data_IF_269405218862
#
_entry.id   IF_269405218862
#
_cell.length_a   1.000
_cell.length_b   1.000
_cell.length_c   1.000
_cell.angle_alpha   90.00
_cell.angle_beta   90.00
_cell.angle_gamma   90.00
#
_symmetry.space_group_name_H-M   'P 1'
#
loop_
_entity.id
_entity.type
_entity.pdbx_description
1 polymer ?
#
# COMPACT_ATOMS: atom_id res chain seq x y z
N UNK A 1 -1.36 19.69 -13.81
CA UNK A 1 0.38 19.04 -13.51
C UNK A 1 0.68 18.21 -12.69
N UNK A 2 -0.19 17.73 -11.58
CA UNK A 2 0.35 16.56 -10.79
C UNK A 2 0.58 15.06 -10.97
N UNK A 3 0.63 14.44 -12.01
CA UNK A 3 0.84 13.54 -12.94
C UNK A 3 2.23 13.08 -12.96
N UNK A 4 3.11 14.44 -13.81
CA UNK A 4 4.58 14.44 -14.01
C UNK A 4 5.54 14.22 -12.80
N UNK A 5 5.38 14.73 -11.78
CA UNK A 5 6.29 14.59 -10.15
C UNK A 5 5.78 12.99 -9.44
N UNK A 6 4.93 12.99 -10.03
CA UNK A 6 4.36 11.25 -9.61
C UNK A 6 4.96 10.15 -10.50
N UNK A 7 5.08 10.26 -11.60
CA UNK A 7 6.01 9.29 -12.10
C UNK A 7 7.42 9.21 -11.98
N UNK A 8 7.69 10.28 -11.94
CA UNK A 8 9.56 10.68 -11.48
C UNK A 8 9.51 9.94 -10.08
N UNK A 9 8.86 10.20 -9.25
CA UNK A 9 9.20 9.62 -7.95
C UNK A 9 9.33 7.93 -8.42
N UNK A 10 7.77 7.49 -8.76
CA UNK A 10 8.12 5.98 -9.36
C UNK A 10 8.97 5.64 -9.69
N UNK A 11 9.90 6.14 -10.70
CA UNK A 11 10.72 5.70 -11.74
C UNK A 11 12.04 5.59 -10.62
N UNK A 12 12.25 6.94 -9.36
CA UNK A 12 13.50 6.42 -8.87
C UNK A 12 12.92 5.50 -7.72
N UNK A 13 12.22 5.83 -6.93
CA UNK A 13 11.56 3.68 -6.10
C UNK A 13 12.10 3.14 -6.65
N UNK A 14 11.41 2.60 -8.17
CA UNK A 14 12.17 1.06 -9.19
C UNK A 14 12.97 0.97 -9.41
N UNK A 15 14.25 2.06 -9.55
CA UNK A 15 15.65 1.94 -9.44
C UNK A 15 16.48 2.28 -8.27
N UNK A 16 15.49 1.91 -7.18
CA UNK A 16 16.33 0.97 -5.71
C UNK A 16 15.81 2.61 -4.70
N UNK A 17 15.48 4.16 -4.71
CA UNK A 17 15.71 4.80 -4.78
C UNK A 17 14.63 5.18 -3.12
N UNK A 18 15.18 4.61 -2.33
CA UNK A 18 14.35 4.31 -0.38
C UNK A 18 14.14 5.44 -0.14
N UNK A 19 14.09 6.87 -0.47
CA UNK A 19 13.72 8.32 -0.49
C UNK A 19 12.30 8.45 -0.80
N UNK A 20 12.48 8.21 -2.56
CA UNK A 20 11.63 8.05 -3.61
C UNK A 20 10.36 6.87 -3.32
N UNK A 21 10.79 6.26 -2.26
CA UNK A 21 9.90 5.05 -1.84
C UNK A 21 9.17 5.28 -0.88
N UNK A 22 9.47 6.05 0.14
CA UNK A 22 9.29 6.39 1.32
C UNK A 22 8.29 7.97 1.12
N UNK A 23 8.49 8.67 0.36
CA UNK A 23 7.55 9.79 -0.25
C UNK A 23 6.63 8.94 -0.92
N UNK A 24 6.18 8.16 -1.55
CA UNK A 24 5.50 7.63 -2.26
C UNK A 24 4.19 6.89 -1.15
N UNK A 25 4.97 6.25 -0.44
CA UNK A 25 4.12 5.61 0.59
C UNK A 25 3.52 6.90 1.36
N UNK A 26 4.31 7.76 2.18
CA UNK A 26 3.68 8.74 3.29
C UNK A 26 2.38 9.58 1.73
N UNK A 27 2.57 9.77 0.82
CA UNK A 27 1.42 10.18 0.03
C UNK A 27 -0.08 9.54 -0.14
N UNK A 28 0.45 7.70 0.00
CA UNK A 28 -0.77 6.97 -0.14
C UNK A 28 -1.01 6.75 1.51
N UNK A 29 -0.55 6.79 2.62
CA UNK A 29 -0.77 6.51 3.72
C UNK A 29 -2.07 6.92 4.34
N UNK A 30 -2.77 8.07 4.00
CA UNK A 30 -4.24 8.14 4.71
C UNK A 30 -5.19 7.46 3.68
N UNK A 31 -4.97 7.48 2.65
CA UNK A 31 -5.76 6.72 1.47
C UNK A 31 -5.79 5.63 1.89
N UNK A 32 -4.53 4.44 1.98
CA UNK A 32 -4.90 3.19 2.46
C UNK A 32 -5.03 2.74 3.98
N UNK A 33 -5.20 3.48 4.28
CA UNK A 33 -5.46 3.41 6.00
C UNK A 33 -7.14 3.75 5.80
N UNK A 34 -7.22 4.21 5.62
CA UNK A 34 -9.07 4.82 5.46
C UNK A 34 -9.57 3.39 4.58
N UNK A 35 -9.19 3.04 3.50
CA UNK A 35 -9.51 1.52 2.91
C UNK A 35 -9.27 0.56 3.83
N UNK A 36 -8.43 0.37 4.38
CA UNK A 36 -8.31 -0.49 5.72
C UNK A 36 -9.22 -0.54 6.35
N UNK A 37 -9.52 0.22 7.02
CA UNK A 37 -10.26 0.83 8.65
C UNK A 37 -11.92 0.61 8.03
N UNK A 38 -12.08 1.13 6.61
CA UNK A 38 -13.25 0.59 6.33
C UNK A 38 -13.78 -0.74 6.40
N UNK A 39 -12.88 -1.43 6.30
CA UNK A 39 -12.68 -2.89 5.89
C UNK A 39 -13.01 -4.11 7.44
N UNK A 40 -11.88 -3.45 8.18
CA UNK A 40 -11.46 -3.87 9.40
C UNK A 40 -12.57 -3.42 10.63
N UNK A 41 -12.69 -2.37 10.47
CA UNK A 41 -13.41 -1.38 11.77
C UNK A 41 -12.58 -1.30 13.03
N UNK A 42 -11.35 -1.41 12.89
CA UNK A 42 -10.86 -0.96 14.09
C UNK A 42 -9.51 -0.64 13.55
N UNK A 43 -9.22 0.35 14.66
CA UNK A 43 -7.95 1.49 14.15
C UNK A 43 -6.78 0.82 14.52
N UNK A 44 -6.18 -0.22 15.51
CA UNK A 44 -5.09 -0.37 15.67
C UNK A 44 -4.37 -1.53 15.07
N UNK A 45 -6.08 -2.27 14.67
CA UNK A 45 -5.60 -3.62 13.49
C UNK A 45 -5.37 -2.74 12.07
N UNK A 46 -6.20 -1.83 11.79
CA UNK A 46 -6.23 -0.89 10.42
C UNK A 46 -4.64 -0.11 10.50
N UNK A 47 -3.96 0.15 11.26
CA UNK A 47 -2.60 0.80 11.58
C UNK A 47 -1.87 -0.33 11.36
N UNK A 48 -1.86 -1.70 12.04
CA UNK A 48 -1.21 -2.75 11.90
C UNK A 48 -1.02 -2.90 10.65
N UNK A 49 -2.17 -3.62 9.93
CA UNK A 49 -2.24 -3.99 8.34
C UNK A 49 -1.65 -2.59 7.49
N UNK A 50 -2.14 -1.24 7.55
CA UNK A 50 -1.33 -0.82 6.75
C UNK A 50 0.66 -0.44 6.48
N UNK A 51 0.90 -1.17 8.03
CA UNK A 51 2.06 -0.78 7.79
C UNK A 51 2.63 -2.47 7.33
N UNK A 52 2.04 -3.87 7.42
CA UNK A 52 2.26 -5.27 6.86
C UNK A 52 2.06 -4.35 4.99
N UNK A 53 1.13 -3.95 4.64
CA UNK A 53 0.51 -3.40 3.45
C UNK A 53 1.81 -2.89 2.89
N UNK A 54 2.74 -1.74 3.17
CA UNK A 54 3.92 -1.04 2.72
C UNK A 54 5.34 -1.68 3.00
N UNK A 55 5.20 -2.97 3.99
CA UNK A 55 6.09 -3.66 3.77
C UNK A 55 6.47 -4.61 2.68
N UNK A 56 5.36 -5.39 2.33
CA UNK A 56 4.71 -5.86 1.41
C UNK A 56 4.89 -5.21 -0.16
N UNK A 57 4.65 -3.95 -0.16
CA UNK A 57 4.56 -2.94 -1.31
C UNK A 57 6.18 -2.80 -1.93
N UNK A 58 6.91 -2.75 -1.15
CA UNK A 58 8.22 -2.26 -0.78
C UNK A 58 8.90 -3.48 -1.54
N UNK A 59 8.73 -4.67 -0.50
CA UNK A 59 9.21 -5.85 -1.04
C UNK A 59 8.83 -6.56 -2.93
N UNK A 60 8.11 -6.04 -3.24
CA UNK A 60 7.07 -6.54 -4.12
C UNK A 60 6.99 -5.16 -5.35
N UNK A 61 7.82 -4.01 -5.05
CA UNK A 61 7.92 -2.97 -5.97
C UNK A 61 8.59 -3.25 -7.10
N UNK A 62 9.25 -4.33 -7.31
CA UNK A 62 10.28 -4.50 -8.47
C UNK A 62 9.12 -4.94 -9.57
N UNK A 63 7.79 -5.91 -9.12
CA UNK A 63 6.85 -6.22 -9.42
C UNK A 63 5.83 -5.25 -10.25
N UNK A 64 5.86 -4.24 -9.36
CA UNK A 64 5.14 -3.20 -10.44
C UNK A 64 5.05 -2.79 -11.67
N UNK A 65 3.77 -2.53 -12.54
CA UNK A 65 3.70 -2.33 -14.14
C UNK A 65 3.26 -0.86 -13.97
N UNK A 66 3.85 -0.54 -14.72
CA UNK A 66 3.90 0.76 -14.99
C UNK A 66 2.63 1.72 -15.85
N UNK A 67 2.04 0.59 -16.49
CA UNK A 67 0.72 0.55 -17.22
C UNK A 67 -0.46 1.11 -16.21
N UNK A 68 -0.30 0.27 -14.99
CA UNK A 68 -1.47 0.57 -14.21
C UNK A 68 -1.43 2.16 -13.57
N UNK A 69 -1.96 2.78 -12.53
CA UNK A 69 -2.09 3.65 -11.54
C UNK A 69 -1.59 2.81 -10.32
N UNK A 70 -0.40 3.78 -9.68
CA UNK A 70 0.21 2.90 -8.29
C UNK A 70 -0.64 2.61 -7.48
N UNK A 71 -1.66 3.44 -7.50
CA UNK A 71 -2.69 3.42 -6.27
C UNK A 71 -3.43 2.31 -6.08
N UNK A 72 -4.14 1.76 -7.63
CA UNK A 72 -4.65 0.51 -8.16
C UNK A 72 -3.88 -0.79 -7.55
N UNK A 73 -2.40 -0.65 -7.59
CA UNK A 73 -1.50 -1.54 -7.58
C UNK A 73 -1.18 -1.98 -6.27
N UNK A 74 -1.04 -0.84 -5.46
CA UNK A 74 -1.17 -0.76 -3.68
C UNK A 74 -2.82 -0.87 -2.65
N UNK A 75 -3.76 -0.63 -3.50
CA UNK A 75 -4.74 -0.74 -3.48
C UNK A 75 -5.17 -2.26 -3.40
N UNK A 76 -4.72 -2.86 -4.46
CA UNK A 76 -4.88 -4.62 -4.21
C UNK A 76 -4.08 -5.20 -3.29
N UNK A 77 -3.24 -4.74 -2.86
CA UNK A 77 -1.83 -5.42 -1.71
C UNK A 77 -2.60 -5.12 -0.57
N UNK A 78 -3.02 -3.98 -0.36
CA UNK A 78 -3.98 -3.90 1.25
C UNK A 78 -5.11 -4.66 1.26
N UNK A 79 -5.84 -4.62 0.16
CA UNK A 79 -7.11 -5.48 0.10
C UNK A 79 -7.15 -6.89 0.60
N UNK A 80 -5.89 -7.28 -0.27
CA UNK A 80 -5.49 -8.75 0.01
C UNK A 80 -5.10 -9.12 1.42
N UNK A 81 -4.26 -7.66 2.53
CA UNK A 81 -4.19 -8.21 3.22
C UNK A 81 -5.30 -8.27 4.36
N UNK A 82 -6.24 -7.29 4.14
CA UNK A 82 -7.12 -7.13 5.20
C UNK A 82 -8.26 -8.44 4.85
N UNK A 83 -8.52 -8.90 3.50
CA UNK A 83 -8.98 -10.33 3.71
C UNK A 83 -8.16 -11.62 4.36
N UNK A 84 -6.99 -11.88 4.35
CA UNK A 84 -6.28 -12.48 5.14
C UNK A 84 -6.49 -12.48 6.65
N UNK A 85 -6.28 -11.02 6.86
CA UNK A 85 -6.78 -10.68 8.54
C UNK A 85 -7.67 -11.01 9.11
N UNK A 86 -9.09 -10.79 8.14
CA UNK A 86 -10.52 -11.26 8.42
C UNK A 86 -10.23 -13.20 8.29
N UNK A 87 -9.64 -13.59 7.44
CA UNK A 87 -10.08 -14.94 7.60
C UNK A 87 -9.41 -15.58 8.45
N UNK A 88 -8.33 -15.09 8.80
CA UNK A 88 -7.74 -15.61 10.22
C UNK A 88 -8.64 -15.28 11.54
N UNK A 89 -8.80 -14.11 11.42
CA UNK A 89 -9.84 -13.53 12.75
C UNK A 89 -11.03 -14.52 13.23
N UNK A 90 -11.40 -15.05 11.81
CA UNK A 90 -12.89 -15.82 11.68
C UNK A 90 -12.23 -17.27 12.19
N UNK A 91 -10.98 -17.65 11.92
CA UNK A 91 -10.71 -19.38 12.48
C UNK A 91 -10.02 -19.17 13.82
N UNK A 92 -9.94 -18.23 14.67
CA UNK A 92 -9.59 -18.07 16.15
C UNK A 92 -11.09 -17.93 16.81
N UNK A 93 -12.17 -18.00 16.17
CA UNK A 93 -13.37 -18.05 16.68
C UNK A 93 -13.77 -20.13 17.23
#
# INVERSE_FOLDING_TARGET
>A
MLKKDESIIIKKALQGNQSAFTELLNKYRVATFNLVYKMVKNREEADDIVQETFIKAFNALSSFNEKYAFSTWLFKIATNNCIDFLRKKKLKI
#
